data_IF_275227619395
#
_entry.id   IF_275227619395
#
_cell.length_a   1.000
_cell.length_b   1.000
_cell.length_c   1.000
_cell.angle_alpha   90.00
_cell.angle_beta   90.00
_cell.angle_gamma   90.00
#
_symmetry.space_group_name_H-M   'P 1'
#
loop_
_entity.id
_entity.type
_entity.pdbx_description
1 polymer ?
#
# COMPACT_ATOMS: atom_id res chain seq x y z
N UNK A 1 -8.62 8.95 9.46
CA UNK A 1 -7.88 9.81 10.66
C UNK A 1 -6.34 8.72 11.02
N UNK A 2 -5.91 9.10 12.13
CA UNK A 2 -4.59 7.96 12.18
C UNK A 2 -4.41 8.17 13.89
N UNK A 3 -3.83 6.76 14.43
CA UNK A 3 -4.24 5.92 15.57
C UNK A 3 -2.29 6.09 15.56
N UNK A 4 -1.57 6.73 16.87
CA UNK A 4 -0.32 6.90 17.29
C UNK A 4 -0.12 5.36 18.16
N UNK A 5 0.61 4.52 17.61
CA UNK A 5 1.11 3.78 18.64
C UNK A 5 2.69 3.55 18.88
N UNK A 6 2.99 2.93 20.45
CA UNK A 6 4.46 3.08 20.51
C UNK A 6 5.77 2.31 19.61
N UNK A 7 5.74 2.50 18.20
CA UNK A 7 6.79 2.29 17.43
C UNK A 7 7.65 3.33 16.97
N UNK A 8 8.72 3.31 17.30
CA UNK A 8 9.92 4.72 16.55
C UNK A 8 9.55 4.97 14.98
N UNK A 9 9.82 4.18 13.93
CA UNK A 9 9.37 3.98 13.21
C UNK A 9 8.56 3.08 11.94
N UNK A 10 7.74 3.12 11.10
CA UNK A 10 7.35 1.83 10.21
C UNK A 10 5.72 2.78 10.78
N UNK A 11 5.15 2.08 9.65
CA UNK A 11 3.99 2.17 9.99
C UNK A 11 3.02 1.61 8.90
N UNK A 12 1.50 2.00 8.94
CA UNK A 12 0.77 1.28 7.93
C UNK A 12 -0.62 1.67 7.62
N UNK A 13 -1.14 2.08 6.37
CA UNK A 13 -2.69 2.36 6.04
C UNK A 13 -3.38 1.09 5.63
N UNK A 14 -4.58 1.68 5.96
CA UNK A 14 -5.74 0.86 6.07
C UNK A 14 -6.61 1.54 4.92
N UNK A 15 -6.85 1.26 3.79
CA UNK A 15 -8.18 1.96 3.39
C UNK A 15 -9.58 0.77 2.76
N UNK A 16 -10.49 1.36 3.50
CA UNK A 16 -11.67 0.50 3.61
C UNK A 16 -12.63 1.25 2.54
N UNK A 17 -13.36 1.03 1.75
CA UNK A 17 -13.76 1.76 0.18
C UNK A 17 -15.23 0.40 0.14
N UNK A 18 -16.35 0.84 -0.15
CA UNK A 18 -17.46 0.27 -0.91
C UNK A 18 -17.50 0.57 -2.46
N UNK A 19 -17.11 -0.39 -3.35
CA UNK A 19 -17.03 -0.53 -4.84
C UNK A 19 -17.94 -0.81 -5.40
N UNK A 20 -18.53 -0.67 -6.63
CA UNK A 20 -19.72 -1.54 -7.42
C UNK A 20 -19.17 -1.88 -8.37
N UNK A 21 -19.22 -3.01 -8.50
CA UNK A 21 -18.45 -3.93 -9.72
C UNK A 21 -18.90 -5.60 -9.49
N UNK A 22 -19.44 -5.90 -10.40
CA UNK A 22 -19.41 -7.25 -10.25
C UNK A 22 -18.26 -8.23 -9.98
N UNK A 23 -18.51 -9.31 -9.22
CA UNK A 23 -17.40 -10.69 -9.07
C UNK A 23 -16.30 -10.15 -8.20
N UNK A 24 -16.25 -8.88 -7.58
CA UNK A 24 -15.01 -8.70 -6.48
C UNK A 24 -14.15 -9.73 -6.16
N UNK A 25 -13.03 -9.66 -6.33
CA UNK A 25 -12.03 -11.02 -5.66
C UNK A 25 -11.17 -10.24 -5.00
N UNK A 26 -10.44 -10.99 -3.65
CA UNK A 26 -9.27 -10.59 -2.97
C UNK A 26 -7.58 -10.60 -4.64
N UNK A 27 -8.25 -12.21 -4.88
CA UNK A 27 -7.03 -12.47 -6.29
C UNK A 27 -6.82 -11.29 -7.29
N UNK A 28 -8.53 -11.09 -7.69
CA UNK A 28 -8.21 -9.80 -8.41
C UNK A 28 -7.64 -8.38 -7.90
N UNK A 29 -7.63 -8.02 -7.16
CA UNK A 29 -7.68 -6.79 -6.56
C UNK A 29 -5.80 -6.83 -6.02
N UNK A 30 -5.57 -8.10 -5.83
CA UNK A 30 -3.74 -8.66 -5.52
C UNK A 30 -3.35 -8.28 -6.34
N UNK A 31 -3.79 -8.99 -7.76
CA UNK A 31 -3.57 -9.51 -9.12
C UNK A 31 -2.99 -7.65 -9.83
N UNK A 32 -4.11 -6.93 -9.47
CA UNK A 32 -4.21 -5.77 -10.56
C UNK A 32 -3.00 -4.59 -9.37
N UNK A 33 -2.88 -4.85 -7.61
CA UNK A 33 -1.95 -4.38 -7.32
C UNK A 33 -0.29 -4.79 -7.54
N UNK A 34 -0.22 -5.82 -7.83
CA UNK A 34 1.06 -6.53 -8.31
C UNK A 34 1.29 -6.13 -9.69
N UNK A 35 0.26 -6.27 -10.60
CA UNK A 35 0.76 -5.33 -11.82
C UNK A 35 1.41 -3.66 -11.50
N UNK A 36 0.91 -2.81 -10.71
CA UNK A 36 0.93 -1.52 -10.46
C UNK A 36 2.66 -1.39 -9.92
N UNK A 37 3.19 -2.24 -9.83
CA UNK A 37 4.40 -2.75 -9.19
C UNK A 37 5.42 -1.80 -9.56
N UNK A 38 6.23 -1.09 -9.17
CA UNK A 38 7.53 0.01 -9.51
C UNK A 38 8.39 0.28 -8.20
N UNK A 39 9.49 1.03 -8.99
CA UNK A 39 10.36 1.59 -7.73
C UNK A 39 9.98 2.13 -6.64
N UNK A 40 8.54 2.64 -6.88
CA UNK A 40 7.72 3.43 -5.29
C UNK A 40 6.70 2.97 -5.05
N UNK A 41 6.47 1.50 -5.43
CA UNK A 41 5.10 0.73 -5.11
C UNK A 41 5.52 -0.78 -5.24
N UNK A 42 6.10 -1.03 -4.19
CA UNK A 42 6.08 -2.75 -3.81
C UNK A 42 5.30 -3.63 -3.76
N UNK A 43 5.20 -4.65 -3.65
CA UNK A 43 3.96 -5.50 -3.75
C UNK A 43 4.57 -6.74 -2.53
N UNK A 44 4.02 -7.11 -0.95
CA UNK A 44 4.72 -8.15 -0.61
C UNK A 44 3.25 -8.98 -0.24
N UNK A 45 3.77 -10.27 -0.08
CA UNK A 45 2.96 -11.99 -0.19
C UNK A 45 3.40 -12.40 1.36
N UNK A 46 4.24 -12.25 2.10
CA UNK A 46 5.32 -12.70 3.13
C UNK A 46 3.85 -11.83 4.21
N UNK A 47 4.03 -12.39 5.60
CA UNK A 47 3.65 -12.50 6.50
C UNK A 47 4.45 -11.21 7.77
N UNK A 48 4.97 -10.17 7.24
CA UNK A 48 5.56 -9.27 7.92
C UNK A 48 4.97 -7.94 8.47
N UNK A 49 6.06 -7.62 9.73
CA UNK A 49 5.26 -6.61 10.72
C UNK A 49 5.75 -5.46 10.59
N UNK A 50 5.95 -4.67 11.18
CA UNK A 50 6.21 -2.98 11.05
C UNK A 50 7.85 -2.83 10.95
N UNK A 51 8.68 -3.97 11.98
CA UNK A 51 9.98 -3.37 11.83
C UNK A 51 10.44 -4.18 10.71
N UNK A 52 10.43 -5.05 9.96
CA UNK A 52 10.84 -5.18 8.49
C UNK A 52 10.74 -3.90 7.46
N UNK A 53 10.32 -3.59 7.72
CA UNK A 53 9.67 -2.31 6.83
C UNK A 53 10.48 -1.28 6.84
N UNK A 54 11.20 -0.79 7.89
CA UNK A 54 12.55 0.27 8.16
C UNK A 54 13.61 0.15 7.41
N UNK A 55 13.50 1.65 6.65
CA UNK A 55 14.87 1.54 6.09
C UNK A 55 14.35 0.94 4.72
N UNK A 56 13.34 0.82 4.15
CA UNK A 56 12.45 0.04 2.98
C UNK A 56 12.91 1.31 2.04
N UNK A 57 13.45 1.21 0.83
CA UNK A 57 13.03 2.74 -0.40
C UNK A 57 11.88 2.57 -1.45
N UNK A 58 11.11 1.55 -1.30
CA UNK A 58 9.18 2.19 -1.58
C UNK A 58 9.12 3.22 -0.81
N UNK A 59 8.10 3.66 -1.46
CA UNK A 59 7.41 4.83 -0.93
C UNK A 59 6.26 4.32 -0.54
N UNK A 60 5.85 2.80 -0.80
CA UNK A 60 4.48 1.98 -0.18
C UNK A 60 4.48 0.98 -0.41
N UNK A 61 4.50 -0.24 0.13
CA UNK A 61 4.17 -1.39 0.01
C UNK A 61 3.17 -2.05 0.05
N UNK A 62 2.45 -2.48 -1.04
CA UNK A 62 1.23 -3.15 -0.49
C UNK A 62 1.55 -4.06 -0.20
N UNK A 63 0.27 -5.04 0.92
CA UNK A 63 0.31 -6.29 1.51
C UNK A 63 -0.82 -6.91 1.23
N UNK A 64 -0.06 -8.13 0.57
CA UNK A 64 -1.35 -8.66 0.03
C UNK A 64 -2.22 -10.04 1.33
N UNK A 65 -1.26 -9.93 1.81
CA UNK A 65 -1.76 -10.80 3.04
C UNK A 65 -3.27 -10.27 4.44
N UNK A 66 -3.42 -9.34 4.18
CA UNK A 66 -4.78 -8.25 4.99
C UNK A 66 -5.49 -7.80 3.32
N UNK A 67 -5.71 -8.03 2.28
CA UNK A 67 -6.77 -7.69 1.31
C UNK A 67 -7.58 -8.41 2.16
N UNK A 68 -9.54 -7.71 1.96
CA UNK A 68 -10.67 -8.71 2.27
C UNK A 68 -11.64 -8.64 1.62
N UNK A 69 -12.62 -8.80 1.35
CA UNK A 69 -13.63 -8.54 -0.07
C UNK A 69 -15.01 -8.95 0.37
N UNK A 70 -15.83 -7.85 0.69
CA UNK A 70 -17.08 -8.56 1.66
C UNK A 70 -18.05 -8.09 0.28
N UNK A 71 -19.06 -8.98 0.28
CA UNK A 71 -20.36 -8.72 -0.75
C UNK A 71 -21.20 -8.08 0.34
N UNK A 72 -21.71 -6.24 -0.15
CA UNK A 72 -22.72 -5.97 0.51
C UNK A 72 -24.29 -5.71 0.08
N UNK A 73 -24.18 -5.89 -1.19
CA UNK A 73 -25.23 -5.73 -2.27
C UNK A 73 -25.48 -6.65 -3.32
N UNK A 74 -26.14 -5.62 -4.52
CA UNK A 74 -25.81 -6.64 -5.96
C UNK A 74 -24.98 -5.37 -6.12
N UNK A 75 -23.57 -6.32 -7.28
CA UNK A 75 -22.37 -5.83 -7.31
C UNK A 75 -21.91 -4.65 -6.66
N UNK A 76 -22.50 -5.30 -5.10
CA UNK A 76 -22.17 -4.25 -4.38
C UNK A 76 -20.85 -4.86 -3.29
N UNK A 77 -19.79 -4.26 -3.10
CA UNK A 77 -18.64 -4.76 -2.15
C UNK A 77 -17.58 -3.79 -0.93
N UNK A 78 -17.59 -4.15 -0.09
CA UNK A 78 -16.75 -3.57 1.16
C UNK A 78 -15.51 -3.97 0.69
N UNK A 79 -14.20 -3.72 0.24
CA UNK A 79 -13.19 -3.89 0.57
C UNK A 79 -12.24 -3.05 1.20
N UNK A 80 -11.16 -3.93 1.82
CA UNK A 80 -9.86 -3.68 2.32
C UNK A 80 -8.46 -4.02 1.80
N UNK A 81 -8.19 -2.84 1.60
CA UNK A 81 -6.56 -3.17 1.41
C UNK A 81 -5.47 -2.14 2.22
N UNK A 82 -4.25 -2.77 2.57
CA UNK A 82 -3.29 -2.48 3.25
C UNK A 82 -2.38 -2.24 2.51
N UNK A 83 -1.32 -1.44 2.97
CA UNK A 83 0.25 -1.03 2.60
C UNK A 83 1.18 -0.44 3.33
N UNK A 84 2.30 -1.04 3.81
CA UNK A 84 3.30 -0.55 4.96
C UNK A 84 4.09 0.49 3.81
N UNK A 85 4.55 1.54 4.80
CA UNK A 85 5.38 2.77 4.81
C UNK A 85 6.33 2.35 5.64
N UNK A 86 7.95 3.16 5.85
CA UNK A 86 8.68 3.88 6.55
C UNK A 86 8.04 5.52 6.66
N UNK A 87 7.88 5.65 7.41
CA UNK A 87 7.23 7.30 7.55
C UNK A 87 8.57 7.81 7.39
N UNK A 88 9.50 7.66 7.75
CA UNK A 88 11.02 8.16 7.71
C UNK A 88 11.23 7.80 6.14
N UNK A 89 11.76 6.78 5.55
CA UNK A 89 12.60 6.42 4.40
C UNK A 89 12.31 6.59 3.28
N UNK A 90 10.64 5.69 3.68
CA UNK A 90 10.20 5.36 1.90
C UNK A 90 9.50 7.15 1.45
N UNK A 91 9.24 7.52 2.79
CA UNK A 91 9.15 9.63 2.48
C UNK A 91 10.01 9.84 1.62
N UNK A 92 11.27 9.88 2.54
CA UNK A 92 12.76 10.28 1.96
C UNK A 92 13.09 9.97 0.58
N UNK A 93 13.39 9.00 0.03
CA UNK A 93 13.14 7.99 -1.14
C UNK A 93 12.00 8.57 -1.96
N UNK A 94 10.82 8.71 -1.99
CA UNK A 94 10.28 9.48 -3.16
C UNK A 94 10.48 11.17 -3.33
N UNK A 95 10.57 11.76 -1.94
CA UNK A 95 11.20 13.04 -2.21
C UNK A 95 12.50 13.00 -3.14
N UNK A 96 13.29 12.14 -2.57
CA UNK A 96 15.03 12.37 -3.26
C UNK A 96 14.80 11.83 -5.43
N UNK A 97 13.59 11.01 -5.58
CA UNK A 97 13.08 10.48 -6.56
C UNK A 97 12.05 12.05 -7.29
N UNK A 98 11.30 12.62 -6.94
CA UNK A 98 10.67 13.31 -7.20
C UNK A 98 11.75 14.55 -7.65
N UNK A 99 13.03 15.30 -6.74
CA UNK A 99 13.72 16.43 -7.13
C UNK A 99 14.56 15.88 -8.03
N UNK A 100 15.31 14.60 -8.50
CA UNK A 100 15.90 13.76 -9.64
C UNK A 100 15.43 14.19 -11.01
N UNK A 101 13.61 13.78 -10.97
CA UNK A 101 13.38 14.12 -11.61
C UNK A 101 12.98 15.31 -12.45
N UNK A 102 12.43 16.11 -11.35
CA UNK A 102 12.41 17.94 -11.92
C UNK A 102 13.77 18.58 -12.10
N UNK A 103 15.09 18.13 -11.58
CA UNK A 103 16.20 18.65 -12.16
C UNK A 103 16.80 18.10 -13.59
N UNK A 104 15.86 17.12 -14.22
CA UNK A 104 16.45 16.50 -15.62
C UNK A 104 14.96 17.41 -16.34
N UNK A 105 14.19 18.12 -15.89
CA UNK A 105 13.02 18.86 -16.77
C UNK A 105 13.28 19.41 -17.63
N UNK A 106 14.56 20.60 -16.92
CA UNK A 106 15.54 21.64 -17.87
C UNK A 106 16.01 21.38 -18.26
#
# INVERSE_FOLDING_TARGET
SAQRVPVPTGSTTILTAVVKKADVTAEAINAAMKAAANESFGYNEDEIVSSDVIGMKYGSLFDATQTMVNKVGDDLYEVQVVSWYDNENSYTSQMVRTIKYFAELG
#
